data_IF_689940201894
#
_entry.id   IF_689940201894
#
_cell.length_a   1.000
_cell.length_b   1.000
_cell.length_c   1.000
_cell.angle_alpha   90.00
_cell.angle_beta   90.00
_cell.angle_gamma   90.00
#
_symmetry.space_group_name_H-M   'P 1'
#
loop_
_entity.id
_entity.type
_entity.pdbx_description
1 polymer ?
#
# COMPACT_ATOMS: atom_id res chain seq x y z
N UNK A 1 25.38 2.25 -16.97
CA UNK A 1 24.75 2.91 -16.63
C UNK A 1 24.78 1.88 -15.09
N UNK A 2 24.98 2.49 -13.71
CA UNK A 2 24.81 2.26 -12.68
C UNK A 2 23.34 1.81 -12.27
N UNK A 3 22.86 0.68 -11.44
CA UNK A 3 21.89 0.60 -11.29
C UNK A 3 21.31 1.53 -9.67
N UNK A 4 20.57 2.29 -10.01
CA UNK A 4 20.57 3.26 -8.65
C UNK A 4 19.57 2.47 -7.70
N UNK A 5 20.25 2.16 -6.57
CA UNK A 5 20.04 1.40 -5.09
C UNK A 5 19.06 2.85 -4.30
N UNK A 6 17.60 2.88 -4.89
CA UNK A 6 16.81 2.80 -3.99
C UNK A 6 16.13 3.29 -2.89
N UNK A 7 17.08 2.02 -1.83
CA UNK A 7 16.91 2.19 -0.66
C UNK A 7 17.68 2.81 -0.11
N UNK A 8 19.24 2.68 -0.33
CA UNK A 8 20.08 3.71 0.46
C UNK A 8 19.99 5.03 -0.24
N UNK A 9 19.21 5.43 -0.95
CA UNK A 9 18.84 6.66 -1.29
C UNK A 9 17.64 7.72 -0.61
N UNK A 10 16.84 6.96 -0.59
CA UNK A 10 15.80 7.12 0.40
C UNK A 10 16.13 7.47 2.10
N UNK A 11 17.56 6.15 2.22
CA UNK A 11 18.15 6.36 3.61
C UNK A 11 18.72 7.75 3.67
N UNK A 12 19.43 7.98 2.94
CA UNK A 12 20.19 9.28 3.00
C UNK A 12 19.26 10.81 2.85
N UNK A 13 17.67 10.38 1.88
CA UNK A 13 17.05 11.70 2.48
C UNK A 13 16.33 11.80 3.36
N UNK A 14 16.30 10.72 4.46
CA UNK A 14 15.59 10.55 5.85
C UNK A 14 16.73 11.25 6.42
N UNK A 15 17.91 10.91 6.77
CA UNK A 15 18.98 11.58 7.33
C UNK A 15 18.63 13.12 6.90
N UNK A 16 19.38 13.41 5.94
CA UNK A 16 19.10 14.98 5.43
C UNK A 16 17.91 15.68 5.68
N UNK A 17 16.48 15.03 6.01
CA UNK A 17 15.30 15.50 6.93
C UNK A 17 15.68 15.49 8.11
N UNK A 18 16.64 14.32 8.83
CA UNK A 18 16.97 14.66 9.81
C UNK A 18 17.36 15.87 10.63
N UNK A 19 18.16 15.96 10.14
CA UNK A 19 19.44 16.86 10.07
C UNK A 19 18.84 18.73 10.15
N UNK A 20 17.71 18.75 9.87
CA UNK A 20 16.90 19.79 9.61
C UNK A 20 15.31 20.39 10.90
N UNK A 21 15.97 19.49 12.36
CA UNK A 21 14.91 19.91 12.74
C UNK A 21 14.95 21.07 13.55
N UNK A 22 13.89 21.57 13.08
CA UNK A 22 12.90 22.55 14.07
C UNK A 22 11.84 23.36 13.42
N UNK A 23 12.10 23.67 12.00
CA UNK A 23 11.31 24.76 11.08
C UNK A 23 11.26 23.93 9.64
N UNK A 24 10.16 23.51 9.36
CA UNK A 24 9.96 23.53 7.87
C UNK A 24 9.82 25.01 7.25
N UNK A 25 11.16 25.43 6.64
CA UNK A 25 10.71 26.50 6.11
C UNK A 25 10.92 26.14 4.14
N UNK A 26 10.31 27.02 3.20
CA UNK A 26 10.68 26.50 2.04
C UNK A 26 11.84 25.88 1.40
N UNK A 27 13.03 26.41 1.99
CA UNK A 27 14.27 26.02 1.49
C UNK A 27 14.31 24.76 1.94
N UNK A 28 13.50 23.76 2.98
CA UNK A 28 13.91 22.61 3.46
C UNK A 28 12.84 21.59 2.45
N UNK A 29 11.77 22.11 1.47
CA UNK A 29 10.60 21.58 0.65
C UNK A 29 11.81 20.49 -0.19
N UNK A 30 12.34 20.55 -0.70
CA UNK A 30 13.09 19.50 -1.63
C UNK A 30 13.26 18.87 -1.05
N UNK A 31 14.17 18.68 0.36
CA UNK A 31 14.39 17.31 0.80
C UNK A 31 13.38 16.17 1.34
N UNK A 32 11.68 17.07 2.02
CA UNK A 32 10.77 16.34 1.97
C UNK A 32 10.25 15.77 0.40
N UNK A 33 10.46 16.45 -0.31
CA UNK A 33 10.18 16.34 -1.78
C UNK A 33 10.66 15.00 -2.10
N UNK A 34 11.97 15.03 -2.25
CA UNK A 34 12.97 13.44 -2.04
C UNK A 34 12.82 12.53 -1.25
N UNK A 35 12.76 12.60 0.19
CA UNK A 35 12.09 11.62 1.01
C UNK A 35 10.87 11.20 0.53
N UNK A 36 9.64 11.58 0.27
CA UNK A 36 8.58 11.30 -0.37
C UNK A 36 8.78 10.81 -1.17
N UNK A 37 9.36 11.53 -2.57
CA UNK A 37 9.48 10.39 -3.97
C UNK A 37 10.33 8.87 -3.61
N UNK A 38 11.30 9.36 -2.66
CA UNK A 38 12.19 7.50 -2.56
C UNK A 38 11.13 6.53 -1.43
N UNK A 39 10.33 6.89 -0.65
CA UNK A 39 9.17 5.78 -0.37
C UNK A 39 8.57 5.46 -1.63
N UNK A 40 7.69 5.64 -2.24
CA UNK A 40 7.59 5.63 -3.44
C UNK A 40 8.22 4.62 -4.75
N UNK A 41 9.13 5.32 -4.93
CA UNK A 41 10.34 4.56 -5.42
C UNK A 41 10.79 3.14 -5.00
N UNK A 42 10.91 2.78 -3.32
CA UNK A 42 11.34 2.05 -2.77
C UNK A 42 10.11 0.82 -2.99
N UNK A 43 9.09 1.14 -2.92
CA UNK A 43 7.77 0.66 -2.30
C UNK A 43 7.36 0.00 -3.89
N UNK A 44 7.36 1.04 -5.41
CA UNK A 44 7.44 0.00 -6.40
C UNK A 44 8.31 -1.44 -6.71
N UNK A 45 9.59 -0.80 -6.07
CA UNK A 45 10.97 -1.76 -6.31
C UNK A 45 10.79 -3.26 -5.59
N UNK A 46 9.83 -3.10 -4.35
CA UNK A 46 9.31 -4.18 -3.56
C UNK A 46 7.96 -4.83 -4.15
N UNK A 47 7.64 -3.89 -5.21
CA UNK A 47 6.32 -4.80 -5.91
C UNK A 47 7.01 -5.67 -7.50
N UNK A 48 7.96 -5.14 -7.60
CA UNK A 48 8.66 -5.95 -8.75
C UNK A 48 9.44 -7.04 -8.46
N UNK A 49 10.12 -7.09 -7.37
CA UNK A 49 10.60 -8.33 -6.82
C UNK A 49 9.79 -9.32 -5.78
N UNK A 50 8.57 -8.87 -5.97
CA UNK A 50 7.30 -9.83 -5.36
C UNK A 50 7.61 -10.50 -4.07
N UNK A 51 8.71 -9.91 -3.58
CA UNK A 51 9.22 -10.17 -1.92
C UNK A 51 9.53 -9.62 -0.62
N UNK A 52 9.63 -8.28 -1.19
CA UNK A 52 9.47 -7.14 -0.18
C UNK A 52 8.14 -6.26 -0.20
N UNK A 53 6.81 -6.56 -0.72
CA UNK A 53 5.73 -5.80 -0.62
C UNK A 53 5.27 -5.61 0.32
N UNK A 54 5.08 -6.67 1.71
CA UNK A 54 4.87 -6.14 2.64
C UNK A 54 5.54 -4.70 3.60
N UNK A 55 6.89 -4.44 3.23
CA UNK A 55 7.36 -3.05 3.50
C UNK A 55 6.51 -2.10 3.05
N UNK A 56 5.86 -2.13 1.95
CA UNK A 56 4.88 -0.92 1.73
C UNK A 56 4.11 0.18 2.53
N UNK A 57 3.35 -0.92 3.26
CA UNK A 57 2.15 -0.18 4.36
C UNK A 57 2.86 1.24 5.14
N UNK A 58 4.07 0.42 5.79
CA UNK A 58 5.12 1.13 6.08
C UNK A 58 5.43 2.42 5.19
N UNK A 59 6.25 2.47 3.95
CA UNK A 59 6.71 3.53 3.30
C UNK A 59 5.40 4.29 2.51
N UNK A 60 4.73 3.75 2.85
CA UNK A 60 2.87 4.63 2.17
C UNK A 60 2.81 5.48 3.82
N UNK A 61 2.86 4.99 4.94
CA UNK A 61 2.40 6.40 6.07
C UNK A 61 3.49 7.17 6.26
N UNK A 62 4.48 6.92 5.80
CA UNK A 62 5.70 7.29 5.49
C UNK A 62 6.21 8.86 4.66
N UNK A 63 5.55 8.37 3.47
CA UNK A 63 5.29 9.10 2.19
C UNK A 63 4.14 9.88 2.48
N UNK A 64 3.07 9.85 3.35
CA UNK A 64 1.97 10.57 3.54
C UNK A 64 2.08 11.20 4.92
N UNK A 65 3.30 11.20 5.68
CA UNK A 65 3.69 12.01 6.94
C UNK A 65 4.69 12.98 5.97
N UNK A 66 5.16 12.90 4.85
CA UNK A 66 6.30 13.60 3.95
C UNK A 66 4.88 15.61 3.28
N UNK A 67 4.02 14.29 2.72
CA UNK A 67 2.57 14.75 1.87
C UNK A 67 2.17 15.93 3.01
N UNK A 68 2.06 15.58 3.50
CA UNK A 68 0.93 16.50 4.84
C UNK A 68 2.08 17.82 5.26
N UNK A 69 3.12 17.84 5.28
CA UNK A 69 4.05 18.58 5.45
C UNK A 69 4.25 19.36 4.44
N UNK A 70 4.27 19.32 2.99
CA UNK A 70 4.17 19.59 1.63
C UNK A 70 3.26 20.53 1.36
N UNK A 71 2.13 19.93 2.20
CA UNK A 71 0.53 20.34 1.10
C UNK A 71 0.51 21.75 1.17
N UNK A 72 0.92 22.26 1.91
CA UNK A 72 0.67 23.67 2.28
C UNK A 72 1.42 24.74 1.30
N UNK A 73 2.66 23.87 -0.04
CA UNK A 73 3.47 24.73 -0.75
C UNK A 73 2.97 23.97 -1.86
N UNK A 74 2.12 24.99 -2.76
CA UNK A 74 1.47 25.01 -3.84
C UNK A 74 2.14 24.48 -5.24
N UNK A 75 3.32 24.47 -5.52
CA UNK A 75 4.58 24.12 -6.06
C UNK A 75 4.87 22.56 -5.86
N UNK A 76 4.57 21.57 -4.60
CA UNK A 76 4.55 20.50 -4.50
C UNK A 76 3.03 19.89 -4.94
N UNK A 77 2.19 20.27 -4.96
CA UNK A 77 0.87 19.75 -5.26
C UNK A 77 0.87 18.40 -6.09
N UNK A 78 1.46 18.95 -7.58
CA UNK A 78 1.41 18.05 -8.57
C UNK A 78 2.55 16.80 -8.14
N UNK A 79 3.70 17.00 -7.43
CA UNK A 79 4.05 15.72 -6.87
C UNK A 79 3.84 15.04 -5.83
N UNK A 80 2.92 15.76 -5.01
CA UNK A 80 2.06 14.94 -3.96
C UNK A 80 1.14 13.13 -4.89
N UNK A 81 0.07 14.57 -5.45
CA UNK A 81 -0.71 13.77 -6.74
C UNK A 81 -0.09 12.56 -7.24
N UNK A 82 1.36 12.78 -8.16
CA UNK A 82 1.99 11.71 -8.30
C UNK A 82 2.35 10.79 -7.61
N UNK A 83 2.73 11.14 -6.17
CA UNK A 83 3.34 10.22 -5.54
C UNK A 83 2.03 9.50 -4.77
N UNK A 84 0.45 9.73 -4.47
CA UNK A 84 -0.13 9.48 -4.20
C UNK A 84 -0.84 8.59 -5.29
N UNK A 85 -0.59 9.20 -6.41
CA UNK A 85 -1.08 8.16 -7.50
C UNK A 85 -0.20 6.50 -7.25
N UNK A 86 0.94 6.71 -7.60
CA UNK A 86 2.21 5.81 -7.56
C UNK A 86 1.85 5.00 -6.35
N UNK A 87 1.59 5.37 -5.11
CA UNK A 87 1.51 4.82 -3.94
C UNK A 87 0.34 4.05 -4.21
N UNK A 88 -0.69 4.21 -4.31
CA UNK A 88 -2.21 3.56 -4.37
C UNK A 88 -2.12 2.34 -5.36
N UNK A 89 -1.16 2.29 -6.55
CA UNK A 89 -0.73 1.18 -7.19
C UNK A 89 -0.05 -0.10 -6.59
N UNK A 90 0.78 0.43 -5.20
CA UNK A 90 1.17 -0.84 -4.95
C UNK A 90 1.01 -0.84 -4.00
N UNK A 91 -0.06 -0.61 -2.45
CA UNK A 91 -0.76 -1.02 -1.36
C UNK A 91 -2.42 -1.64 -1.43
N UNK A 92 -2.19 -2.78 -2.60
CA UNK A 92 -3.19 -3.01 -2.60
C UNK A 92 -3.75 -4.04 -1.56
N UNK A 93 -3.13 -4.25 -0.70
CA UNK A 93 -3.92 -4.58 1.00
C UNK A 93 -3.90 -4.17 1.84
N UNK A 94 -4.23 -2.58 1.94
CA UNK A 94 -4.30 -1.75 2.64
C UNK A 94 -5.48 -0.74 2.42
N UNK A 95 -6.76 -1.17 3.09
CA UNK A 95 -8.11 -0.46 2.66
C UNK A 95 -7.73 1.06 3.10
N UNK A 96 -7.78 1.32 4.61
CA UNK A 96 -8.23 2.07 5.25
C UNK A 96 -7.06 3.24 4.90
N UNK A 97 -5.66 2.60 4.62
CA UNK A 97 -4.69 3.63 3.64
C UNK A 97 -4.58 3.64 2.41
N UNK A 98 -4.75 2.97 1.87
CA UNK A 98 -5.73 3.45 0.50
C UNK A 98 -6.68 4.56 0.71
N UNK A 99 -7.88 4.80 1.38
CA UNK A 99 -8.85 5.92 1.78
C UNK A 99 -7.71 7.03 2.09
N UNK A 100 -6.87 7.45 2.88
CA UNK A 100 -5.74 8.17 3.65
C UNK A 100 -4.86 8.66 2.31
N UNK A 101 -4.61 7.72 1.10
CA UNK A 101 -3.66 8.15 0.21
C UNK A 101 -4.61 8.78 -0.46
N UNK A 102 -5.98 8.73 -1.34
CA UNK A 102 -7.14 9.19 -2.24
C UNK A 102 -7.51 10.71 -1.59
N UNK A 103 -7.54 10.66 -0.35
CA UNK A 103 -7.78 12.06 0.52
C UNK A 103 -7.06 12.86 -0.12
N UNK A 104 -5.41 12.84 -0.04
CA UNK A 104 -4.55 13.36 0.06
C UNK A 104 -4.58 13.61 -1.27
N UNK A 105 -4.47 12.68 -2.08
CA UNK A 105 -4.90 12.83 -3.56
C UNK A 105 -5.99 14.04 -3.96
N UNK A 106 -7.18 13.88 -3.58
CA UNK A 106 -8.13 14.75 -3.82
C UNK A 106 -8.34 16.43 -3.45
N UNK A 107 -6.92 16.22 -2.12
CA UNK A 107 -7.05 17.36 -1.40
C UNK A 107 -5.85 18.41 -2.15
N UNK A 108 -4.74 17.97 -2.92
CA UNK A 108 -3.77 18.85 -3.75
C UNK A 108 -4.22 18.54 -5.08
N UNK A 109 -5.51 17.90 -5.44
CA UNK A 109 -5.52 17.98 -6.70
C UNK A 109 -6.49 19.02 -7.32
N UNK A 110 -6.06 19.67 -8.57
CA UNK A 110 -6.34 21.15 -9.20
C UNK A 110 -7.85 20.74 -9.84
N UNK A 111 -7.89 19.74 -10.31
CA UNK A 111 -9.24 19.34 -11.18
C UNK A 111 -10.18 18.50 -10.47
N UNK A 112 -11.39 17.91 -10.68
CA UNK A 112 -12.40 17.13 -10.23
C UNK A 112 -11.81 16.24 -11.35
N UNK A 113 -11.72 14.76 -10.25
CA UNK A 113 -11.52 13.66 -10.22
C UNK A 113 -12.53 13.02 -9.65
N UNK A 114 -13.63 12.96 -10.57
CA UNK A 114 -14.81 12.36 -10.08
C UNK A 114 -14.43 10.46 -9.91
N UNK A 115 -13.84 10.35 -10.95
CA UNK A 115 -13.33 8.57 -11.11
C UNK A 115 -12.38 8.23 -9.39
N UNK A 116 -11.77 9.05 -9.37
CA UNK A 116 -11.11 8.74 -7.67
C UNK A 116 -12.28 8.86 -6.60
N UNK A 117 -13.08 10.12 -6.92
CA UNK A 117 -14.18 10.27 -5.69
C UNK A 117 -15.16 9.65 -5.35
N UNK A 118 -15.43 8.76 -6.78
CA UNK A 118 -16.18 7.53 -6.95
C UNK A 118 -15.68 6.05 -6.26
N UNK A 119 -14.63 5.69 -6.80
CA UNK A 119 -13.32 5.17 -6.05
C UNK A 119 -13.26 5.23 -4.32
N UNK A 120 -12.95 6.03 -4.18
CA UNK A 120 -12.89 6.81 -2.92
C UNK A 120 -14.00 6.23 -1.76
N UNK A 121 -15.73 6.81 -2.28
CA UNK A 121 -16.74 6.63 -1.71
C UNK A 121 -17.10 4.62 -1.89
N UNK A 122 -16.52 4.49 -2.43
CA UNK A 122 -16.71 2.87 -2.42
C UNK A 122 -15.70 1.91 -1.73
N UNK A 123 -14.48 2.53 -1.38
CA UNK A 123 -13.63 2.36 -0.45
C UNK A 123 -14.04 2.29 1.15
N UNK A 124 -14.46 3.39 1.60
CA UNK A 124 -15.41 4.20 2.44
C UNK A 124 -16.76 3.07 3.23
N UNK A 125 -17.41 2.95 2.13
CA UNK A 125 -18.29 1.68 2.11
C UNK A 125 -17.92 0.85 2.52
N UNK A 126 -17.13 0.47 1.54
CA UNK A 126 -16.15 -1.19 1.84
C UNK A 126 -15.92 -1.31 3.36
N UNK A 127 -15.01 -0.79 4.23
CA UNK A 127 -14.57 -0.35 5.24
C UNK A 127 -15.70 -0.29 6.32
N UNK A 128 -16.33 0.74 6.31
CA UNK A 128 -17.68 1.33 7.01
C UNK A 128 -18.91 0.15 7.08
N UNK A 129 -18.60 -1.33 6.46
CA UNK A 129 -19.75 -2.34 6.26
C UNK A 129 -18.26 -3.33 7.06
N UNK A 130 -17.12 -2.98 6.84
CA UNK A 130 -16.33 -4.31 7.48
C UNK A 130 -16.26 -3.86 9.46
N UNK A 131 -16.23 -2.91 9.71
CA UNK A 131 -16.47 -2.50 11.52
C UNK A 131 -17.50 -2.86 11.91
N UNK A 132 -18.77 -2.47 11.02
CA UNK A 132 -19.80 -2.64 11.38
C UNK A 132 -20.01 -4.03 11.73
N UNK A 133 -19.12 -5.32 11.53
CA UNK A 133 -18.86 -6.65 11.04
C UNK A 133 -19.82 -6.93 10.02
N UNK A 134 -20.70 -6.42 9.10
CA UNK A 134 -21.46 -6.46 7.93
C UNK A 134 -20.76 -7.47 6.64
N UNK A 135 -19.82 -8.47 6.71
CA UNK A 135 -19.14 -8.51 5.96
C UNK A 135 -19.81 -9.06 4.00
N UNK A 136 -21.24 -9.21 4.40
CA UNK A 136 -22.15 -10.24 3.46
C UNK A 136 -22.34 -8.86 2.79
N UNK A 137 -22.24 -7.80 2.66
CA UNK A 137 -22.44 -5.99 1.88
C UNK A 137 -21.34 -5.66 1.52
N UNK A 138 -19.65 -5.98 1.69
CA UNK A 138 -19.22 -5.28 0.84
C UNK A 138 -19.17 -5.33 -0.72
N UNK A 139 -18.84 -4.62 -1.29
CA UNK A 139 -18.99 -4.72 -2.64
C UNK A 139 -17.72 -5.08 -3.03
N UNK A 140 -17.57 -6.12 -4.37
CA UNK A 140 -16.22 -6.74 -4.90
C UNK A 140 -16.06 -5.11 -5.96
N UNK A 141 -15.04 -4.75 -6.05
CA UNK A 141 -14.62 -3.85 -7.19
C UNK A 141 -13.78 -3.90 -8.18
N UNK A 142 -13.30 -5.17 -8.27
CA UNK A 142 -12.61 -5.85 -9.37
C UNK A 142 -13.30 -7.17 -9.89
N UNK A 143 -13.08 -7.11 -11.38
CA UNK A 143 -13.60 -8.62 -11.99
C UNK A 143 -13.53 -9.81 -10.98
N UNK A 144 -12.38 -10.16 -10.37
CA UNK A 144 -11.84 -11.00 -9.40
C UNK A 144 -12.44 -11.06 -8.14
N UNK A 145 -12.91 -11.84 -7.54
CA UNK A 145 -13.36 -11.54 -6.41
C UNK A 145 -12.33 -11.93 -5.20
N UNK A 146 -12.56 -11.11 -4.07
CA UNK A 146 -11.60 -10.98 -2.80
C UNK A 146 -12.43 -11.05 -1.71
N UNK A 147 -11.86 -12.11 -0.65
CA UNK A 147 -12.27 -12.20 1.07
C UNK A 147 -12.86 -10.85 1.48
N UNK A 148 -14.32 -10.96 1.65
CA UNK A 148 -14.43 -9.44 2.54
C UNK A 148 -13.59 -9.41 3.92
N UNK A 149 -12.77 -10.08 4.82
CA UNK A 149 -12.13 -10.47 5.55
C UNK A 149 -10.70 -9.15 5.68
N UNK A 150 -10.09 -8.89 3.82
CA UNK A 150 -9.45 -8.10 3.48
C UNK A 150 -9.95 -6.63 3.69
N UNK A 151 -11.19 -6.49 4.09
CA UNK A 151 -11.59 -5.04 4.63
C UNK A 151 -11.68 -4.87 6.02
N UNK A 152 -11.19 -5.70 7.03
CA UNK A 152 -11.29 -5.48 8.24
C UNK A 152 -9.97 -4.64 8.84
N UNK A 153 -10.36 -4.26 9.75
CA UNK A 153 -9.18 -3.66 10.72
C UNK A 153 -7.99 -4.51 11.30
N UNK A 154 -8.93 -5.66 11.52
CA UNK A 154 -7.83 -6.74 12.06
C UNK A 154 -6.65 -7.16 10.61
N UNK A 155 -7.53 -7.05 9.75
CA UNK A 155 -6.55 -7.96 8.45
C UNK A 155 -5.22 -6.99 8.30
N UNK A 156 -5.73 -5.44 8.24
CA UNK A 156 -4.77 -3.92 7.42
C UNK A 156 -3.71 -4.43 8.96
N UNK A 157 -4.28 -4.40 10.52
CA UNK A 157 -3.00 -4.60 11.35
C UNK A 157 -2.09 -5.56 11.27
N UNK A 158 -2.46 -6.67 10.43
CA UNK A 158 -1.39 -7.50 10.65
C UNK A 158 -0.92 -8.36 8.93
N UNK A 159 -1.35 -7.86 7.78
CA UNK A 159 -1.06 -8.10 6.70
C UNK A 159 0.50 -7.99 6.35
N UNK A 160 1.13 -6.83 6.70
CA UNK A 160 2.68 -6.80 6.73
C UNK A 160 3.24 -7.57 7.18
N UNK A 161 2.80 -8.28 8.56
CA UNK A 161 3.99 -9.06 9.42
C UNK A 161 3.85 -10.49 8.83
N UNK A 162 2.46 -10.86 8.54
CA UNK A 162 1.69 -12.31 7.91
C UNK A 162 2.87 -12.17 6.62
N UNK A 163 2.42 -11.06 5.50
CA UNK A 163 3.10 -11.43 4.53
C UNK A 163 4.68 -11.24 4.26
N UNK A 164 5.54 -10.99 5.66
CA UNK A 164 6.86 -11.32 5.62
C UNK A 164 7.04 -12.34 6.34
N UNK A 165 6.60 -12.90 7.27
CA UNK A 165 6.00 -14.55 8.07
C UNK A 165 6.29 -15.19 6.98
N UNK A 166 5.36 -14.88 5.45
CA UNK A 166 5.27 -15.69 4.37
C UNK A 166 6.30 -15.69 3.55
N UNK A 167 7.02 -14.65 3.11
CA UNK A 167 8.25 -14.31 2.60
C UNK A 167 9.12 -15.52 3.50
N UNK A 168 9.83 -15.39 4.30
CA UNK A 168 10.47 -16.00 5.56
C UNK A 168 10.17 -17.52 5.13
N UNK A 169 9.13 -18.07 5.25
CA UNK A 169 8.90 -19.33 4.79
C UNK A 169 9.07 -19.77 3.93
N UNK A 170 8.92 -18.99 2.74
CA UNK A 170 8.88 -19.50 1.02
C UNK A 170 10.66 -18.83 0.69
N UNK A 171 11.12 -18.59 1.27
CA UNK A 171 12.53 -17.80 1.08
C UNK A 171 13.20 -19.14 -0.16
N UNK A 172 13.31 -20.43 0.45
CA UNK A 172 13.99 -21.19 -0.33
C UNK A 172 13.73 -22.05 -1.43
N UNK A 173 11.98 -21.53 -1.54
CA UNK A 173 11.13 -22.25 -2.07
C UNK A 173 11.67 -21.88 -3.86
N UNK A 174 11.47 -23.00 -5.10
CA UNK A 174 11.54 -22.32 -6.22
C UNK A 174 10.14 -22.16 -6.86
N UNK A 175 10.37 -20.55 -7.63
CA UNK A 175 9.30 -19.62 -8.07
C UNK A 175 9.22 -20.53 -9.20
N UNK A 176 7.62 -20.33 -9.71
CA UNK A 176 7.29 -20.99 -11.23
C UNK A 176 5.58 -21.16 -10.90
N UNK A 177 5.64 -21.92 -12.01
CA UNK A 177 3.90 -22.29 -12.36
C UNK A 177 3.54 -22.93 -11.20
N UNK A 178 2.14 -22.61 -10.58
CA UNK A 178 1.44 -22.92 -9.40
C UNK A 178 2.30 -22.13 -7.85
N UNK A 179 3.22 -21.11 -8.13
CA UNK A 179 3.50 -21.15 -6.93
C UNK A 179 2.88 -20.38 -6.20
N UNK A 180 1.93 -18.97 -6.34
CA UNK A 180 1.06 -18.57 -6.27
C UNK A 180 -0.29 -19.91 -5.02
N UNK A 181 -0.37 -20.49 -5.32
CA UNK A 181 -0.85 -21.47 -4.59
C UNK A 181 -0.38 -22.00 -3.23
N UNK A 182 0.98 -21.89 -3.17
CA UNK A 182 1.92 -22.73 -1.98
C UNK A 182 1.83 -21.18 -1.43
N UNK A 183 1.41 -19.63 -1.77
CA UNK A 183 1.66 -18.51 -1.51
C UNK A 183 0.32 -18.44 -0.59
N UNK A 184 -0.81 -18.65 -1.06
CA UNK A 184 -1.75 -18.91 -0.37
C UNK A 184 -2.37 -19.69 0.53
N UNK A 185 -1.59 -20.82 0.29
CA UNK A 185 -2.06 -22.31 1.32
C UNK A 185 -0.99 -21.22 2.79
N UNK A 186 0.25 -20.99 2.63
CA UNK A 186 0.82 -20.64 3.50
C UNK A 186 -0.02 -19.14 4.11
N UNK A 187 -0.16 -18.12 3.52
CA UNK A 187 -0.64 -17.09 3.84
C UNK A 187 -2.41 -17.55 4.83
N UNK A 188 -2.77 -18.19 4.46
CA UNK A 188 -3.69 -18.83 5.19
C UNK A 188 -3.40 -19.63 6.39
N UNK A 189 -2.74 -20.43 6.42
CA UNK A 189 -1.95 -21.07 7.41
C UNK A 189 -1.67 -19.71 8.46
N UNK A 190 -0.86 -18.97 8.15
CA UNK A 190 -0.05 -17.93 8.75
C UNK A 190 -1.29 -16.69 9.29
N UNK A 191 -2.23 -16.97 8.84
CA UNK A 191 -3.24 -15.28 9.26
C UNK A 191 -4.48 -16.17 10.42
N UNK A 192 -4.76 -17.44 10.29
CA UNK A 192 -5.10 -18.21 11.39
C UNK A 192 -4.60 -18.54 12.58
N UNK A 193 -3.28 -18.38 12.43
CA UNK A 193 -2.63 -17.30 14.05
C UNK A 193 -3.10 -16.55 14.84
N UNK A 194 -3.35 -15.58 13.72
CA UNK A 194 -3.92 -13.97 13.99
C UNK A 194 -5.39 -14.25 14.30
N UNK A 195 -6.05 -15.44 14.09
CA UNK A 195 -7.74 -15.42 14.20
C UNK A 195 -8.71 -15.40 13.07
N UNK A 196 -7.64 -14.74 12.11
CA UNK A 196 -8.35 -14.55 10.87
C UNK A 196 -8.60 -15.63 9.75
N UNK A 197 -9.84 -16.50 9.59
CA UNK A 197 -10.26 -17.27 8.36
C UNK A 197 -10.41 -16.55 7.36
N UNK A 198 -8.89 -16.55 6.34
CA UNK A 198 -9.31 -16.13 5.02
C UNK A 198 -9.12 -17.24 3.91
N UNK A 199 -9.85 -16.98 2.49
CA UNK A 199 -10.27 -17.44 1.84
C UNK A 199 -9.46 -17.14 0.81
N UNK A 200 -8.60 -17.75 0.14
CA UNK A 200 -7.99 -17.54 -1.24
C UNK A 200 -8.42 -17.18 -2.31
N UNK A 201 -7.73 -16.57 -3.25
CA UNK A 201 -8.05 -16.35 -4.56
C UNK A 201 -8.96 -17.33 -5.91
N UNK A 202 -8.25 -18.51 -5.36
CA UNK A 202 -8.41 -20.21 -6.11
C UNK A 202 -10.08 -20.73 -5.39
N UNK A 203 -10.12 -20.28 -4.12
CA UNK A 203 -11.29 -20.21 -3.53
C UNK A 203 -12.84 -19.48 -3.66
N UNK A 204 -12.53 -18.67 -3.84
CA UNK A 204 -13.48 -17.35 -4.22
C UNK A 204 -13.52 -17.49 -5.57
N UNK A 205 -12.62 -17.69 -6.77
CA UNK A 205 -13.01 -17.71 -7.90
C UNK A 205 -13.31 -18.71 -8.73
N UNK A 206 -13.97 -19.77 -8.04
CA UNK A 206 -13.95 -21.43 -8.70
C UNK A 206 -14.21 -20.76 -10.13
N UNK A 207 -13.18 -21.98 -10.94
CA UNK A 207 -12.84 -21.73 -12.62
C UNK A 207 -12.40 -20.35 -13.13
N UNK A 208 -11.28 -19.97 -12.81
CA UNK A 208 -10.18 -19.37 -12.74
C UNK A 208 -9.25 -20.00 -12.37
N UNK A 209 -8.67 -20.03 -13.95
CA UNK A 209 -6.97 -20.85 -13.74
C UNK A 209 -5.94 -19.62 -13.57
N UNK A 210 -5.35 -20.24 -11.84
CA UNK A 210 -4.40 -19.63 -11.10
C UNK A 210 -3.21 -19.98 -11.56
N UNK A 211 -1.90 -19.20 -11.93
CA UNK A 211 -0.14 -20.01 -11.98
C UNK A 211 0.20 -18.66 -11.38
#
# INVERSE_FOLDING_TARGET
>A
MEQIDYNQALEQARNDVEAIFEHTTGEHRNLLEEAMCGCVLVAEENLRDQKSGWKNGKLAREMLGYAQKLINFEESHKLIEDCCYRMREVIYKHPRLSIEIMEMELQVGVEEDEALRSKLEDYKYNVSCADRGELDKIKQLSMLKSDPVEWTAQWEQVIDDVDMEVAEELKDEPGGMGFCHMVWSVRRRVLSKYGIEWRSPSTMNRGVMFD
#
